data_IF_729099974194
#
_entry.id   IF_729099974194
#
_cell.length_a   1.000
_cell.length_b   1.000
_cell.length_c   1.000
_cell.angle_alpha   90.00
_cell.angle_beta   90.00
_cell.angle_gamma   90.00
#
_symmetry.space_group_name_H-M   'P 1'
#
loop_
_entity.id
_entity.type
_entity.pdbx_description
1 polymer ?
#
# COMPACT_ATOMS: atom_id res chain seq x y z
N UNK A 1 21.21 -25.98 36.67
CA UNK A 1 22.37 -25.63 36.07
C UNK A 1 22.55 -24.52 35.79
N UNK A 2 23.95 -23.55 35.76
CA UNK A 2 24.19 -22.42 35.34
C UNK A 2 23.99 -22.12 33.75
N UNK A 3 22.96 -20.69 34.00
CA UNK A 3 22.60 -20.49 32.54
C UNK A 3 24.43 -19.77 32.12
N UNK A 4 25.11 -20.36 30.96
CA UNK A 4 26.19 -19.55 30.06
C UNK A 4 25.21 -18.76 29.56
N UNK A 5 25.37 -16.92 30.46
CA UNK A 5 25.33 -15.65 29.51
C UNK A 5 26.18 -15.88 28.50
N UNK A 6 25.60 -15.67 26.94
CA UNK A 6 26.24 -15.47 25.98
C UNK A 6 27.16 -14.11 26.25
N UNK A 7 28.22 -13.80 25.99
CA UNK A 7 28.29 -11.70 25.98
C UNK A 7 27.96 -11.25 25.29
N UNK A 8 27.63 -11.61 24.20
CA UNK A 8 27.18 -11.03 22.75
C UNK A 8 25.93 -10.49 22.80
N UNK A 9 24.28 -11.32 23.61
CA UNK A 9 23.36 -11.23 23.74
C UNK A 9 22.46 -10.04 23.81
N UNK A 10 22.64 -9.04 23.23
CA UNK A 10 21.85 -7.52 23.17
C UNK A 10 20.05 -7.76 23.86
N UNK A 11 19.53 -8.54 24.39
CA UNK A 11 18.62 -9.22 25.44
C UNK A 11 18.15 -9.85 24.74
N UNK A 12 16.54 -10.12 25.33
CA UNK A 12 16.06 -11.53 25.45
C UNK A 12 15.41 -11.33 24.28
N UNK A 13 15.31 -12.61 23.73
CA UNK A 13 14.66 -12.68 21.89
C UNK A 13 13.76 -14.05 22.66
N UNK A 14 12.42 -13.71 22.29
CA UNK A 14 11.42 -15.02 22.21
C UNK A 14 10.35 -14.76 21.06
N UNK A 15 10.16 -16.27 20.85
CA UNK A 15 9.50 -16.48 19.60
C UNK A 15 8.34 -17.42 19.90
N UNK A 16 7.07 -17.13 20.09
CA UNK A 16 5.64 -17.70 20.35
C UNK A 16 4.63 -17.58 19.64
N UNK A 17 3.66 -18.46 19.63
CA UNK A 17 2.26 -18.67 18.65
C UNK A 17 1.39 -17.27 19.78
N UNK A 18 0.91 -16.80 18.86
CA UNK A 18 -0.62 -15.65 19.20
C UNK A 18 -1.83 -16.73 20.37
N UNK A 19 -2.26 -15.70 21.22
CA UNK A 19 -3.11 -16.35 21.70
C UNK A 19 -4.34 -17.15 20.67
N UNK A 20 -4.88 -16.49 19.56
CA UNK A 20 -5.93 -16.58 18.94
C UNK A 20 -5.64 -18.11 17.80
N UNK A 21 -3.91 -18.35 18.02
CA UNK A 21 -3.72 -19.61 16.87
C UNK A 21 -3.38 -19.46 15.88
N UNK A 22 -3.65 -17.79 15.31
CA UNK A 22 -3.30 -17.20 13.92
C UNK A 22 -2.33 -16.93 13.45
N UNK A 23 -1.43 -16.34 14.50
CA UNK A 23 -0.19 -15.60 13.77
C UNK A 23 1.01 -15.73 14.80
N UNK A 24 2.16 -15.70 14.27
CA UNK A 24 3.52 -16.07 15.13
C UNK A 24 3.84 -14.54 15.70
N UNK A 25 4.44 -14.85 16.76
CA UNK A 25 5.04 -13.41 17.40
C UNK A 25 6.19 -13.52 17.92
N UNK A 26 6.67 -12.34 17.40
CA UNK A 26 8.60 -12.14 17.70
C UNK A 26 8.91 -10.75 18.71
N UNK A 27 9.29 -11.40 19.79
CA UNK A 27 9.73 -9.73 20.71
C UNK A 27 11.01 -10.09 21.12
N UNK A 28 11.63 -9.00 20.37
CA UNK A 28 13.09 -8.90 20.30
C UNK A 28 13.85 -7.14 20.95
N UNK A 29 14.86 -7.31 21.36
CA UNK A 29 15.10 -5.64 21.61
C UNK A 29 15.30 -5.17 20.15
N UNK A 30 15.63 -3.53 20.42
CA UNK A 30 14.85 -2.97 19.69
C UNK A 30 16.53 -2.71 18.31
N UNK A 31 17.55 -3.01 19.10
CA UNK A 31 18.37 -2.76 18.32
C UNK A 31 19.02 -4.16 17.03
N UNK A 32 18.40 -5.13 17.47
CA UNK A 32 17.80 -6.66 16.64
C UNK A 32 16.86 -6.16 15.80
N UNK A 33 16.26 -5.10 15.80
CA UNK A 33 14.74 -5.06 14.84
C UNK A 33 15.37 -5.66 13.50
N UNK A 34 16.14 -5.11 13.01
CA UNK A 34 16.50 -5.10 11.65
C UNK A 34 16.54 -6.78 11.28
N UNK A 35 16.70 -7.65 12.28
CA UNK A 35 16.06 -9.17 12.04
C UNK A 35 15.12 -9.64 11.69
N UNK A 36 14.11 -9.20 12.51
CA UNK A 36 13.13 -9.37 12.52
C UNK A 36 12.25 -8.66 10.89
N UNK A 37 13.15 -7.19 10.40
CA UNK A 37 12.51 -7.21 9.15
C UNK A 37 13.26 -7.78 8.23
N UNK A 38 13.93 -8.77 8.08
CA UNK A 38 14.47 -9.42 6.95
C UNK A 38 13.06 -10.44 6.84
N UNK A 39 12.19 -10.62 7.58
CA UNK A 39 11.20 -11.92 7.24
C UNK A 39 9.97 -10.85 6.54
N UNK A 40 9.50 -11.29 5.49
CA UNK A 40 8.30 -10.76 4.39
C UNK A 40 7.04 -10.85 5.58
N UNK A 41 5.83 -10.43 5.47
CA UNK A 41 4.32 -10.34 6.00
C UNK A 41 4.45 -9.96 7.14
N UNK A 42 5.43 -9.17 8.02
CA UNK A 42 5.27 -8.29 9.48
C UNK A 42 4.68 -7.37 9.58
N UNK A 43 4.21 -7.14 10.92
CA UNK A 43 3.09 -6.20 11.57
C UNK A 43 3.75 -6.12 12.58
N UNK A 44 4.26 -4.89 12.99
CA UNK A 44 4.12 -4.25 14.40
C UNK A 44 3.46 -4.04 15.08
N UNK A 45 2.89 -4.92 16.14
CA UNK A 45 1.98 -4.55 17.53
C UNK A 45 2.49 -3.71 18.67
N UNK A 46 2.30 -2.33 18.76
CA UNK A 46 2.66 -1.89 19.82
C UNK A 46 2.01 -1.88 21.19
N UNK A 47 0.91 -2.36 21.06
CA UNK A 47 0.47 -3.11 22.58
C UNK A 47 0.88 -4.31 23.07
N UNK A 48 1.65 -4.98 22.20
CA UNK A 48 2.39 -6.31 22.21
C UNK A 48 3.46 -6.40 22.62
N UNK A 49 4.19 -5.37 22.13
CA UNK A 49 5.56 -4.61 21.99
C UNK A 49 6.28 -5.99 21.03
N UNK A 50 5.82 -6.47 20.12
CA UNK A 50 6.15 -7.44 19.38
C UNK A 50 5.91 -7.56 17.49
N UNK A 51 6.40 -7.95 17.25
CA UNK A 51 6.53 -8.36 15.77
C UNK A 51 5.19 -9.34 15.62
N UNK A 52 4.34 -9.02 14.63
CA UNK A 52 3.27 -10.45 14.17
C UNK A 52 3.94 -10.70 13.12
N UNK A 53 3.46 -12.01 12.40
CA UNK A 53 3.49 -12.24 11.34
C UNK A 53 2.57 -13.36 11.09
N UNK A 54 1.85 -14.07 10.03
CA UNK A 54 1.12 -14.99 9.25
C UNK A 54 1.35 -16.38 9.96
N UNK A 55 0.92 -17.14 10.23
CA UNK A 55 1.20 -18.26 10.84
C UNK A 55 1.16 -19.45 9.05
N UNK A 56 1.91 -18.84 8.28
CA UNK A 56 2.18 -19.84 6.72
C UNK A 56 3.41 -20.59 7.13
N UNK A 57 3.44 -21.79 6.10
CA UNK A 57 4.72 -22.66 6.57
C UNK A 57 6.25 -21.88 5.68
N UNK A 58 6.35 -21.17 5.11
CA UNK A 58 7.18 -20.25 4.91
C UNK A 58 7.96 -19.21 5.69
N UNK A 59 6.68 -18.93 6.23
CA UNK A 59 7.16 -17.77 7.38
C UNK A 59 8.15 -18.21 8.77
N UNK A 60 6.96 -19.61 8.98
CA UNK A 60 7.68 -21.09 9.92
C UNK A 60 9.11 -21.52 9.66
N UNK A 61 9.67 -21.72 8.56
CA UNK A 61 10.71 -21.21 8.27
C UNK A 61 11.94 -20.62 8.22
N UNK A 62 11.27 -19.52 7.55
CA UNK A 62 12.49 -18.23 8.24
C UNK A 62 12.63 -17.82 9.47
N UNK A 63 11.30 -17.93 10.24
CA UNK A 63 11.19 -18.18 11.22
C UNK A 63 12.51 -18.83 12.31
N UNK A 64 12.19 -20.17 11.90
CA UNK A 64 13.14 -20.92 12.66
C UNK A 64 14.79 -20.70 12.56
N UNK A 65 14.46 -20.55 11.12
CA UNK A 65 16.56 -20.49 10.19
C UNK A 65 17.12 -19.21 10.95
N UNK A 66 16.55 -17.77 11.17
CA UNK A 66 16.38 -16.53 11.87
C UNK A 66 17.13 -16.83 13.01
N UNK A 67 15.83 -17.19 14.02
CA UNK A 67 15.79 -17.45 15.53
C UNK A 67 15.99 -18.15 16.43
N UNK A 68 15.86 -19.73 15.77
CA UNK A 68 16.04 -21.12 16.28
C UNK A 68 17.45 -20.93 17.32
N UNK A 69 18.58 -20.26 16.28
CA UNK A 69 19.89 -20.70 17.01
C UNK A 69 20.43 -19.60 18.44
N UNK A 70 19.65 -18.79 18.94
CA UNK A 70 19.77 -17.81 19.41
C UNK A 70 18.80 -17.41 20.19
N UNK A 71 17.53 -17.76 20.43
CA UNK A 71 16.12 -17.44 21.07
C UNK A 71 16.32 -18.14 22.07
N UNK A 72 15.80 -17.70 23.11
CA UNK A 72 15.76 -17.57 24.52
C UNK A 72 14.35 -18.12 24.67
N UNK A 73 13.88 -18.32 23.88
CA UNK A 73 12.44 -19.10 23.87
C UNK A 73 11.84 -19.11 22.76
N UNK A 74 11.23 -20.42 22.07
CA UNK A 74 11.49 -21.15 20.92
C UNK A 74 9.76 -21.83 21.17
N UNK A 75 9.36 -21.51 20.97
CA UNK A 75 8.09 -22.00 21.23
C UNK A 75 6.63 -21.92 20.15
N UNK A 76 7.14 -22.05 18.75
CA UNK A 76 6.03 -22.30 17.90
C UNK A 76 5.95 -23.78 16.84
N UNK A 77 4.75 -23.86 16.37
CA UNK A 77 4.65 -25.15 15.79
C UNK A 77 4.60 -25.02 14.27
N UNK A 78 5.76 -26.23 13.76
CA UNK A 78 5.05 -26.20 12.26
C UNK A 78 3.30 -26.19 11.89
N UNK A 79 2.80 -24.86 11.14
CA UNK A 79 2.05 -24.97 10.47
C UNK A 79 1.21 -26.20 9.87
N UNK A 80 0.35 -27.14 10.17
CA UNK A 80 -0.16 -27.86 9.38
C UNK A 80 -0.62 -28.11 8.00
N UNK A 81 0.18 -27.58 6.94
CA UNK A 81 -0.40 -27.44 5.62
C UNK A 81 -1.41 -28.26 5.30
N UNK A 82 -2.72 -27.85 5.63
CA UNK A 82 -3.93 -28.52 4.62
C UNK A 82 -3.56 -28.48 3.60
N UNK A 83 -3.17 -30.05 3.28
CA UNK A 83 -3.57 -30.53 1.86
C UNK A 83 -4.89 -30.33 1.65
N UNK A 84 -4.54 -29.44 -0.12
CA UNK A 84 -5.52 -29.38 -0.89
C UNK A 84 -6.60 -30.50 -1.06
N UNK A 85 -7.78 -30.58 -0.31
CA UNK A 85 -8.83 -31.65 -0.98
C UNK A 85 -9.46 -31.54 -2.43
N UNK A 86 -8.65 -32.31 -3.29
CA UNK A 86 -8.83 -32.17 -5.01
C UNK A 86 -7.50 -32.38 -5.09
N UNK A 87 -6.03 -32.20 -4.59
CA UNK A 87 -4.85 -33.51 -5.07
C UNK A 87 -5.30 -34.68 -4.28
N UNK A 88 -6.05 -35.10 -5.81
CA UNK A 88 -5.46 -36.88 -5.15
C UNK A 88 -4.07 -37.61 -5.74
N UNK A 89 -3.34 -37.75 -4.59
CA UNK A 89 -2.04 -38.25 -5.07
C UNK A 89 -2.13 -38.59 -6.25
N UNK A 90 -1.20 -39.18 -7.46
CA UNK A 90 -1.32 -39.64 -8.19
C UNK A 90 -0.68 -41.25 -7.59
N UNK A 91 -1.75 -42.38 -7.53
CA UNK A 91 -1.46 -43.44 -7.06
C UNK A 91 -0.76 -44.41 -7.59
N UNK A 92 0.43 -43.98 -7.63
CA UNK A 92 1.57 -44.99 -7.82
C UNK A 92 1.42 -45.98 -7.36
N UNK A 93 0.94 -47.21 -6.97
CA UNK A 93 0.77 -48.15 -6.76
C UNK A 93 1.60 -49.05 -7.55
N UNK A 94 2.85 -48.41 -7.96
CA UNK A 94 3.64 -49.80 -8.59
C UNK A 94 3.72 -50.86 -7.93
N UNK A 95 2.60 -51.66 -8.01
CA UNK A 95 2.50 -52.87 -7.76
C UNK A 95 3.25 -53.69 -8.31
N UNK A 96 4.89 -53.95 -8.52
CA UNK A 96 5.51 -54.64 -9.00
C UNK A 96 5.13 -56.23 -7.91
N UNK A 97 4.68 -57.12 -8.47
CA UNK A 97 4.40 -58.16 -8.31
C UNK A 97 5.21 -59.37 -9.11
N UNK A 98 5.62 -59.85 -9.14
CA UNK A 98 6.41 -60.52 -9.98
C UNK A 98 5.67 -61.69 -10.74
N UNK A 99 6.24 -61.96 -11.95
CA UNK A 99 6.37 -62.70 -13.05
C UNK A 99 5.66 -64.06 -12.74
N UNK A 100 4.17 -63.77 -13.32
CA UNK A 100 3.64 -65.41 -13.17
C UNK A 100 2.50 -65.46 -13.82
N UNK A 101 2.42 -66.69 -14.77
CA UNK A 101 1.00 -66.99 -15.61
C UNK A 101 0.94 -65.92 -17.29
N UNK A 102 2.05 -66.45 -17.80
CA UNK A 102 1.37 -66.96 -19.13
C UNK A 102 0.04 -67.93 -19.13
N UNK A 103 -1.03 -67.08 -19.09
CA UNK A 103 -2.53 -67.65 -19.19
C UNK A 103 -3.04 -67.12 -21.00
N UNK A 104 -3.13 -68.33 -21.64
CA UNK A 104 -4.15 -68.44 -22.53
C UNK A 104 -4.34 -67.29 -23.89
N UNK A 105 -3.03 -67.28 -25.07
CA UNK A 105 -4.29 -66.67 -26.25
C UNK A 105 -4.84 -67.61 -26.74
N UNK A 106 -6.37 -67.25 -26.15
CA UNK A 106 -7.62 -67.40 -27.31
C UNK A 106 -8.78 -66.03 -26.58
N UNK A 107 -8.43 -64.98 -26.74
CA UNK A 107 -9.76 -64.27 -27.67
C UNK A 107 -8.58 -63.11 -27.97
N UNK A 108 -8.25 -63.00 -29.11
CA UNK A 108 -7.95 -61.64 -29.91
C UNK A 108 -9.00 -61.13 -30.49
N UNK A 109 -10.15 -61.62 -30.20
CA UNK A 109 -11.72 -60.32 -31.03
C UNK A 109 -12.00 -59.38 -29.71
N UNK A 110 -11.72 -59.04 -28.96
CA UNK A 110 -11.93 -58.30 -27.79
C UNK A 110 -11.12 -57.24 -27.83
N UNK A 111 -10.13 -57.23 -27.86
CA UNK A 111 -8.72 -55.90 -28.12
C UNK A 111 -9.03 -55.05 -28.95
N UNK A 112 -9.43 -54.90 -30.19
CA UNK A 112 -9.87 -54.57 -31.21
C UNK A 112 -10.93 -53.33 -30.85
N UNK A 113 -11.81 -53.81 -29.34
CA UNK A 113 -12.93 -52.74 -29.40
C UNK A 113 -12.43 -51.71 -27.97
N UNK A 114 -11.42 -52.07 -27.66
CA UNK A 114 -11.02 -51.66 -26.36
C UNK A 114 -9.29 -50.05 -27.16
N UNK A 115 -8.94 -50.70 -28.27
CA UNK A 115 -8.21 -49.87 -28.93
C UNK A 115 -8.74 -48.85 -30.06
N UNK A 116 -10.05 -49.12 -30.30
CA UNK A 116 -11.03 -48.12 -30.91
C UNK A 116 -11.34 -47.14 -29.85
N UNK A 117 -11.66 -47.46 -28.76
CA UNK A 117 -12.02 -46.84 -27.71
C UNK A 117 -11.39 -45.55 -26.80
N UNK A 118 -10.31 -46.02 -27.08
CA UNK A 118 -8.77 -44.90 -26.64
C UNK A 118 -8.83 -44.11 -27.81
N UNK A 119 -8.77 -44.75 -29.03
CA UNK A 119 -8.43 -44.00 -30.36
C UNK A 119 -9.21 -42.81 -30.35
N UNK A 120 -10.75 -42.95 -29.97
CA UNK A 120 -11.59 -41.88 -29.80
C UNK A 120 -11.57 -41.44 -29.05
N UNK A 121 -11.19 -41.55 -27.90
CA UNK A 121 -11.01 -40.54 -26.49
C UNK A 121 -9.50 -39.64 -27.30
N UNK A 122 -8.30 -40.46 -27.81
CA UNK A 122 -7.26 -39.32 -28.19
C UNK A 122 -8.17 -38.00 -28.86
N UNK A 123 -8.93 -38.67 -30.15
CA UNK A 123 -9.34 -37.94 -31.15
C UNK A 123 -10.41 -36.62 -29.96
N UNK A 124 -10.91 -36.54 -29.27
CA UNK A 124 -12.07 -36.01 -28.78
C UNK A 124 -10.82 -34.56 -27.29
N UNK A 125 -9.98 -35.36 -27.20
CA UNK A 125 -9.22 -34.89 -26.49
C UNK A 125 -8.66 -33.72 -27.27
N UNK A 126 -7.60 -34.33 -28.61
CA UNK A 126 -6.99 -33.10 -29.45
C UNK A 126 -7.94 -32.37 -29.80
N UNK A 127 -9.04 -32.68 -30.14
CA UNK A 127 -10.35 -31.83 -30.39
C UNK A 127 -10.37 -30.65 -29.55
N UNK A 128 -10.25 -30.84 -27.97
CA UNK A 128 -11.05 -30.32 -27.27
C UNK A 128 -9.16 -29.42 -27.18
N UNK A 129 -8.10 -29.71 -27.11
CA UNK A 129 -7.18 -29.18 -27.06
C UNK A 129 -6.76 -27.78 -28.35
N UNK A 130 -7.17 -28.18 -29.57
CA UNK A 130 -7.24 -27.36 -30.59
C UNK A 130 -8.37 -26.21 -29.86
N UNK A 131 -9.80 -26.49 -29.73
CA UNK A 131 -10.37 -25.62 -29.24
C UNK A 131 -10.05 -24.73 -28.17
N UNK A 132 -9.38 -24.60 -27.21
CA UNK A 132 -8.43 -24.54 -25.97
C UNK A 132 -7.60 -23.70 -26.60
N UNK A 133 -6.66 -23.84 -27.92
CA UNK A 133 -5.49 -23.08 -28.46
C UNK A 133 -6.40 -22.19 -29.10
N UNK A 134 -7.66 -22.04 -30.18
CA UNK A 134 -8.50 -20.98 -30.71
C UNK A 134 -8.88 -20.34 -29.59
N UNK A 135 -9.65 -20.19 -28.82
CA UNK A 135 -10.14 -19.26 -27.47
C UNK A 135 -8.53 -19.05 -26.76
N UNK A 136 -7.45 -19.11 -26.81
CA UNK A 136 -6.55 -18.68 -25.98
C UNK A 136 -6.02 -17.72 -26.84
N UNK A 137 -5.93 -17.87 -27.96
CA UNK A 137 -5.71 -16.37 -28.97
C UNK A 137 -6.44 -15.72 -29.20
N UNK A 138 -7.90 -15.87 -29.38
CA UNK A 138 -9.01 -14.92 -29.28
C UNK A 138 -8.78 -13.56 -28.11
N UNK A 139 -8.43 -14.37 -26.82
CA UNK A 139 -8.17 -14.05 -26.00
C UNK A 139 -6.59 -12.94 -25.81
N UNK A 140 -5.50 -13.57 -25.94
CA UNK A 140 -5.12 -12.76 -26.59
C UNK A 140 -4.90 -11.59 -27.55
N UNK A 141 -5.64 -11.64 -28.77
CA UNK A 141 -6.11 -10.98 -29.81
C UNK A 141 -7.12 -9.57 -29.11
N UNK A 142 -8.08 -10.05 -27.88
CA UNK A 142 -8.56 -8.97 -26.98
C UNK A 142 -7.68 -8.34 -26.29
N UNK A 143 -6.87 -8.58 -26.13
CA UNK A 143 -5.57 -8.42 -24.65
C UNK A 143 -5.04 -7.08 -25.31
N UNK A 144 -4.49 -7.73 -26.80
CA UNK A 144 -3.55 -6.66 -27.36
C UNK A 144 -4.47 -5.54 -27.84
N UNK A 145 -5.72 -5.63 -28.29
CA UNK A 145 -6.51 -4.47 -28.90
C UNK A 145 -7.15 -3.63 -27.92
N UNK A 146 -7.29 -3.77 -26.69
CA UNK A 146 -7.40 -3.40 -25.40
C UNK A 146 -6.27 -2.13 -24.32
N UNK A 147 -4.86 -3.40 -24.64
CA UNK A 147 -3.55 -2.41 -24.63
C UNK A 147 -3.32 -0.92 -25.81
N UNK A 148 -3.97 -1.31 -26.83
CA UNK A 148 -3.43 -0.37 -27.96
C UNK A 148 -4.61 0.35 -27.53
N UNK A 149 -5.72 0.17 -27.39
CA UNK A 149 -6.68 1.54 -26.74
C UNK A 149 -6.33 2.82 -25.62
N UNK A 150 -6.16 1.63 -24.57
CA UNK A 150 -5.36 2.71 -23.57
C UNK A 150 -3.82 3.11 -23.68
N UNK A 151 -3.41 2.59 -25.07
CA UNK A 151 -2.00 3.79 -25.50
C UNK A 151 -2.21 4.63 -25.89
N UNK A 152 -3.32 4.61 -26.99
CA UNK A 152 -4.11 5.47 -27.62
C UNK A 152 -4.75 6.75 -26.81
N UNK A 153 -5.63 6.17 -25.57
CA UNK A 153 -6.10 7.70 -24.59
C UNK A 153 -5.29 8.07 -24.07
N UNK A 154 -3.92 7.40 -23.32
CA UNK A 154 -2.83 8.01 -22.81
C UNK A 154 -2.08 8.86 -23.68
N UNK A 155 -2.07 8.46 -24.78
CA UNK A 155 -1.37 9.74 -25.67
C UNK A 155 -2.04 10.65 -25.97
N UNK A 156 -3.03 10.97 -26.27
CA UNK A 156 -4.33 12.07 -25.93
C UNK A 156 -4.17 12.58 -24.70
N UNK A 157 -4.07 12.28 -23.68
CA UNK A 157 -4.11 12.86 -22.46
C UNK A 157 -2.79 13.74 -22.13
N UNK A 158 -1.60 13.07 -23.17
CA UNK A 158 -0.56 13.66 -22.65
C UNK A 158 -0.08 14.90 -23.30
N UNK A 159 -1.00 15.09 -24.87
CA UNK A 159 -1.10 15.65 -25.65
C UNK A 159 -2.40 17.15 -25.34
N UNK A 160 -3.08 17.18 -24.43
CA UNK A 160 -4.43 17.69 -23.84
C UNK A 160 -3.64 18.79 -22.82
N UNK A 161 -2.35 18.26 -22.06
CA UNK A 161 -1.45 19.14 -20.72
C UNK A 161 -0.53 19.30 -21.20
N UNK A 162 -0.34 19.28 -22.87
CA UNK A 162 1.12 20.73 -23.51
C UNK A 162 0.24 21.61 -23.84
N UNK A 163 -0.84 21.49 -24.81
CA UNK A 163 -1.34 23.11 -25.11
C UNK A 163 -2.01 24.09 -24.66
N UNK A 164 -2.17 23.78 -23.37
CA UNK A 164 -2.72 24.45 -22.36
C UNK A 164 -1.90 25.52 -21.01
N UNK A 165 -1.07 24.83 -21.25
CA UNK A 165 -0.02 25.34 -20.26
C UNK A 165 1.35 25.71 -20.57
N UNK A 166 0.91 26.83 -21.57
CA UNK A 166 2.56 28.41 -22.25
C UNK A 166 2.37 28.64 -20.54
N UNK A 167 3.72 28.24 -19.99
CA UNK A 167 3.95 28.81 -18.30
C UNK A 167 4.55 29.86 -18.75
N UNK A 168 3.98 31.09 -17.89
CA UNK A 168 4.66 32.33 -18.61
C UNK A 168 6.56 31.98 -17.99
N UNK A 169 7.61 32.26 -18.79
CA UNK A 169 8.99 31.68 -18.39
C UNK A 169 9.32 32.25 -17.32
N UNK A 170 9.17 31.29 -15.94
CA UNK A 170 9.40 31.17 -14.98
C UNK A 170 11.04 31.82 -15.02
N UNK A 171 11.05 33.27 -14.03
CA UNK A 171 12.22 34.12 -13.67
C UNK A 171 12.43 32.92 -12.56
N UNK A 172 13.95 32.90 -13.55
CA UNK A 172 15.25 32.56 -13.57
C UNK A 172 15.70 32.56 -11.74
N UNK A 173 15.18 31.13 -11.11
CA UNK A 173 15.69 30.97 -9.70
C UNK A 173 16.82 31.25 -9.43
N UNK A 174 17.33 31.93 -8.02
CA UNK A 174 19.08 32.17 -7.76
C UNK A 174 19.42 30.76 -7.45
N UNK A 175 20.47 30.63 -7.72
CA UNK A 175 21.02 29.63 -7.31
C UNK A 175 21.23 29.19 -5.50
N UNK A 176 20.62 30.24 -4.96
CA UNK A 176 20.80 30.31 -3.42
C UNK A 176 19.50 30.78 -2.97
N UNK A 177 18.51 30.22 -2.38
CA UNK A 177 17.20 31.03 -2.06
C UNK A 177 17.50 31.53 -0.62
N UNK A 178 17.45 32.97 -0.68
CA UNK A 178 17.03 33.96 0.35
C UNK A 178 15.64 34.06 0.60
N UNK A 179 15.29 33.32 1.91
CA UNK A 179 13.89 33.50 2.83
C UNK A 179 13.63 34.98 2.81
N UNK A 180 15.51 35.23 3.60
CA UNK A 180 14.53 36.94 3.67
C UNK A 180 14.67 38.15 2.98
N UNK A 181 14.86 37.84 2.11
CA UNK A 181 14.70 38.62 0.72
C UNK A 181 13.31 38.56 0.24
N UNK A 182 12.16 39.59 0.63
CA UNK A 182 10.82 39.42 0.03
C UNK A 182 10.80 39.29 -1.53
N UNK A 183 11.32 39.59 -2.55
CA UNK A 183 11.06 39.19 -3.84
C UNK A 183 11.71 37.83 -4.04
N UNK A 184 12.47 37.27 -3.51
CA UNK A 184 13.10 36.11 -3.58
C UNK A 184 12.04 34.89 -2.85
N UNK A 185 11.61 35.48 -1.85
CA UNK A 185 10.01 34.57 -1.19
C UNK A 185 8.88 35.14 -2.08
N UNK A 186 8.88 36.06 -2.60
CA UNK A 186 7.75 35.59 -3.67
C UNK A 186 7.96 35.20 -5.11
N UNK A 187 8.80 34.80 -5.40
CA UNK A 187 9.08 33.24 -6.30
C UNK A 187 9.05 32.48 -5.71
N UNK A 188 9.44 32.24 -4.80
CA UNK A 188 9.36 30.41 -4.10
C UNK A 188 8.05 30.39 -3.40
N UNK A 189 6.94 31.33 -3.62
CA UNK A 189 5.68 31.01 -2.98
C UNK A 189 5.31 30.84 -3.96
N UNK A 190 5.14 31.98 -5.18
CA UNK A 190 4.75 31.55 -6.76
C UNK A 190 4.81 30.01 -7.20
N UNK A 191 5.96 29.97 -7.31
CA UNK A 191 6.52 28.58 -7.52
C UNK A 191 5.96 27.72 -6.77
N UNK A 192 6.37 27.30 -5.44
CA UNK A 192 5.38 26.40 -4.33
C UNK A 192 3.63 26.38 -4.94
N UNK A 193 3.00 27.49 -4.86
CA UNK A 193 2.03 27.44 -5.05
C UNK A 193 1.63 27.07 -6.61
N UNK A 194 2.28 27.17 -7.47
CA UNK A 194 1.76 26.34 -8.89
C UNK A 194 2.02 25.08 -9.13
N UNK A 195 2.82 24.81 -7.96
CA UNK A 195 3.18 23.04 -8.12
C UNK A 195 1.79 22.61 -7.29
N UNK A 196 1.52 23.13 -6.45
CA UNK A 196 0.26 22.46 -5.68
C UNK A 196 -0.93 22.33 -6.28
N UNK A 197 -0.82 23.48 -7.16
CA UNK A 197 -2.28 24.00 -8.34
C UNK A 197 -2.32 22.63 -9.35
N UNK A 198 -0.72 22.57 -9.92
CA UNK A 198 -0.81 21.43 -10.86
C UNK A 198 -0.92 20.01 -10.53
N UNK A 199 -0.97 19.98 -8.96
CA UNK A 199 -0.55 18.60 -8.49
C UNK A 199 -2.41 18.31 -7.80
N UNK A 200 -2.82 19.21 -8.06
CA UNK A 200 -4.59 18.97 -7.30
C UNK A 200 -5.67 19.23 -8.63
N UNK A 201 -4.66 18.76 -9.96
CA UNK A 201 -5.54 18.61 -10.99
C UNK A 201 -5.96 20.42 -11.44
N UNK A 202 -5.65 21.51 -10.72
CA UNK A 202 -6.38 22.83 -10.95
C UNK A 202 -7.45 22.95 -10.85
N UNK A 203 -8.11 22.36 -9.85
CA UNK A 203 -8.66 23.04 -9.01
C UNK A 203 -9.24 24.28 -8.68
N UNK A 204 -9.92 25.16 -8.99
CA UNK A 204 -10.70 26.39 -9.02
C UNK A 204 -10.53 26.89 -7.96
N UNK A 205 -11.79 26.12 -7.07
CA UNK A 205 -11.70 26.70 -5.43
C UNK A 205 -10.42 26.42 -4.64
N UNK A 206 -9.33 25.61 -5.11
CA UNK A 206 -7.79 25.48 -4.32
C UNK A 206 -7.07 27.13 -5.04
N UNK A 207 -7.11 27.22 -6.45
CA UNK A 207 -6.26 28.12 -7.05
C UNK A 207 -7.07 29.60 -6.34
N UNK A 208 -8.38 30.25 -5.45
CA UNK A 208 -9.24 31.29 -5.26
C UNK A 208 -8.74 31.54 -4.20
N UNK A 209 -8.64 30.75 -3.54
CA UNK A 209 -7.86 30.22 -1.84
C UNK A 209 -6.68 30.70 -2.11
N UNK A 210 -5.48 30.35 -2.70
CA UNK A 210 -3.75 31.00 -2.91
C UNK A 210 -4.31 32.38 -3.35
N UNK A 211 -5.08 32.51 -4.31
CA UNK A 211 -5.14 34.30 -4.74
C UNK A 211 -5.43 34.91 -3.39
N UNK A 212 -6.02 34.62 -2.05
CA UNK A 212 -6.35 35.45 -1.10
C UNK A 212 -5.23 35.53 0.01
N UNK A 213 -4.98 34.26 0.00
CA UNK A 213 -4.30 33.77 1.15
C UNK A 213 -2.11 33.34 1.16
N UNK A 214 -1.40 34.04 1.11
CA UNK A 214 0.12 33.97 1.06
C UNK A 214 0.85 33.16 2.28
N UNK A 215 0.93 31.80 1.55
CA UNK A 215 1.57 30.73 2.34
C UNK A 215 2.75 31.05 2.89
N UNK A 216 3.55 31.89 2.33
CA UNK A 216 5.33 32.44 3.12
C UNK A 216 5.66 33.67 3.65
N UNK A 217 4.71 34.73 2.92
CA UNK A 217 4.37 35.70 3.48
C UNK A 217 3.52 35.63 5.03
N UNK A 218 2.72 34.97 4.89
CA UNK A 218 1.77 34.92 6.64
C UNK A 218 1.91 33.79 6.92
N UNK A 219 2.80 32.69 7.16
CA UNK A 219 2.76 31.65 7.91
C UNK A 219 1.92 30.86 8.82
N UNK A 220 1.48 31.58 9.53
CA UNK A 220 1.03 31.32 11.00
C UNK A 220 -0.74 32.12 10.45
N UNK A 221 -0.89 32.81 9.56
CA UNK A 221 -2.14 33.42 9.17
C UNK A 221 -2.49 32.34 8.48
N UNK A 222 -1.70 32.18 7.49
CA UNK A 222 -2.13 31.19 6.01
C UNK A 222 -2.84 29.85 6.54
N UNK A 223 -1.30 28.99 7.64
CA UNK A 223 -1.97 27.35 8.19
C UNK A 223 -3.23 27.86 9.18
N UNK A 224 -3.68 29.01 9.61
CA UNK A 224 -4.64 28.90 10.76
C UNK A 224 -5.75 29.19 10.14
N UNK A 225 -6.11 30.19 9.12
CA UNK A 225 -7.13 30.35 8.04
C UNK A 225 -7.78 29.24 7.55
N UNK A 226 -6.41 28.37 6.77
CA UNK A 226 -6.94 27.31 5.97
C UNK A 226 -7.43 26.61 6.93
N UNK A 227 -6.73 26.11 7.98
CA UNK A 227 -7.08 24.96 8.61
C UNK A 227 -8.60 25.22 9.62
N UNK A 228 -8.96 25.82 9.88
CA UNK A 228 -10.83 26.97 10.49
C UNK A 228 -11.30 26.54 8.84
N UNK A 229 -11.08 26.86 7.89
CA UNK A 229 -11.52 26.36 6.62
C UNK A 229 -12.18 24.87 6.47
N UNK A 230 -10.64 24.38 6.50
CA UNK A 230 -10.63 22.93 6.38
C UNK A 230 -11.57 22.31 7.59
N UNK A 231 -11.86 22.77 8.31
CA UNK A 231 -12.53 22.22 9.81
C UNK A 231 -14.18 22.40 9.44
N UNK A 232 -14.98 23.48 8.87
CA UNK A 232 -15.73 23.70 8.58
C UNK A 232 -16.51 23.02 7.73
N UNK A 233 -15.58 22.77 6.76
CA UNK A 233 -16.19 21.96 5.62
C UNK A 233 -16.37 20.54 5.90
N UNK A 234 -14.99 19.83 6.78
CA UNK A 234 -14.95 18.27 7.75
C UNK A 234 -16.16 18.32 8.44
N UNK A 235 -16.47 19.51 8.99
CA UNK A 235 -17.64 19.70 10.24
C UNK A 235 -19.03 19.35 9.35
N UNK A 236 -19.09 19.93 7.77
CA UNK A 236 -20.53 19.83 7.31
C UNK A 236 -20.31 18.24 6.65
N UNK A 237 -19.38 17.63 6.48
CA UNK A 237 -19.06 16.63 6.13
C UNK A 237 -19.58 15.67 6.68
N UNK A 238 -18.83 15.34 8.00
CA UNK A 238 -19.58 14.50 9.08
C UNK A 238 -20.84 14.64 9.76
N UNK A 239 -21.94 15.95 9.47
CA UNK A 239 -22.56 16.23 10.04
C UNK A 239 -22.73 17.06 11.86
N UNK A 240 -21.10 17.48 12.36
CA UNK A 240 -20.96 18.41 13.38
C UNK A 240 -20.49 19.44 13.03
N UNK A 241 -21.32 20.36 12.86
CA UNK A 241 -21.09 21.93 12.21
C UNK A 241 -20.97 22.48 14.03
N UNK A 242 -20.56 22.15 15.00
CA UNK A 242 -20.29 22.60 16.19
C UNK A 242 -18.87 23.28 16.25
N UNK A 243 -18.40 24.82 16.17
CA UNK A 243 -17.56 25.67 16.35
C UNK A 243 -16.44 24.90 17.71
N UNK A 244 -17.03 24.57 18.34
CA UNK A 244 -15.64 24.12 19.78
C UNK A 244 -15.36 22.84 19.27
N UNK A 245 -16.26 21.87 18.31
CA UNK A 245 -15.85 21.03 18.08
C UNK A 245 -13.56 20.84 17.45
N UNK A 246 -13.43 19.97 18.59
CA UNK A 246 -12.01 20.32 17.72
C UNK A 246 -11.84 18.94 16.57
N UNK A 247 -10.64 19.51 15.59
CA UNK A 247 -10.67 19.04 14.45
C UNK A 247 -10.48 17.72 14.17
N UNK A 248 -9.20 17.21 15.26
CA UNK A 248 -9.34 15.94 15.80
C UNK A 248 -10.00 14.61 15.66
N UNK A 249 -11.47 15.58 16.12
CA UNK A 249 -12.54 14.67 17.01
C UNK A 249 -13.37 14.57 15.98
N UNK A 250 -13.26 15.50 14.44
CA UNK A 250 -14.10 15.84 13.15
C UNK A 250 -13.47 14.24 12.49
N UNK A 251 -11.92 14.59 12.23
CA UNK A 251 -11.05 13.40 11.59
C UNK A 251 -11.81 12.32 12.09
N UNK A 252 -11.72 12.01 13.38
CA UNK A 252 -12.02 10.72 14.05
C UNK A 252 -13.46 9.96 13.89
N UNK A 253 -14.36 11.13 13.55
CA UNK A 253 -15.84 10.88 13.28
C UNK A 253 -15.71 10.42 11.47
N UNK A 254 -14.68 11.59 10.73
CA UNK A 254 -14.97 11.24 9.79
C UNK A 254 -14.57 9.35 8.76
N UNK A 255 -13.33 9.00 9.77
CA UNK A 255 -12.35 7.69 9.75
C UNK A 255 -14.09 6.68 10.33
N UNK A 256 -14.45 6.92 11.38
CA UNK A 256 -15.24 5.79 11.88
C UNK A 256 -16.44 5.75 11.17
N UNK A 257 -17.24 7.05 10.20
CA UNK A 257 -18.20 6.93 9.42
C UNK A 257 -17.85 6.62 8.38
N UNK A 258 -16.58 6.44 7.92
CA UNK A 258 -16.11 6.13 6.33
C UNK A 258 -16.75 6.91 5.55
N UNK A 259 -16.90 8.40 6.24
CA UNK A 259 -17.46 9.73 5.02
C UNK A 259 -16.43 9.89 4.35
N UNK A 260 -15.29 9.56 4.28
CA UNK A 260 -14.07 10.10 3.35
C UNK A 260 -13.34 8.57 2.39
N UNK A 261 -13.82 8.90 1.08
CA UNK A 261 -12.83 7.55 0.71
C UNK A 261 -11.33 7.71 0.90
N UNK A 262 -10.76 6.37 0.42
CA UNK A 262 -9.30 6.08 0.98
C UNK A 262 -9.10 4.97 -0.57
N UNK A 263 -8.39 5.42 -1.19
CA UNK A 263 -8.22 4.25 -2.29
C UNK A 263 -7.16 3.53 -1.91
N UNK A 264 -7.24 2.25 -2.11
CA UNK A 264 -6.28 1.19 -1.29
C UNK A 264 -5.03 1.03 -2.03
N UNK A 265 -5.12 1.42 -3.45
CA UNK A 265 -4.35 0.96 -4.65
C UNK A 265 -3.09 2.26 -3.89
N UNK A 266 -3.06 3.71 -3.37
CA UNK A 266 -2.14 4.69 -2.92
C UNK A 266 -2.47 4.77 -1.59
N UNK A 267 -1.99 3.59 -0.79
CA UNK A 267 -1.70 4.38 0.88
C UNK A 267 -1.26 5.48 1.51
N UNK A 268 -0.26 6.16 0.86
CA UNK A 268 0.70 7.44 1.07
C UNK A 268 -0.59 8.30 0.37
N UNK A 269 -1.35 7.88 0.08
CA UNK A 269 -2.42 9.70 -0.22
C UNK A 269 -3.47 8.99 0.41
N UNK A 270 -3.63 8.11 1.52
CA UNK A 270 -5.03 8.48 2.57
C UNK A 270 -5.00 9.97 3.36
N UNK A 271 -6.12 10.28 2.56
CA UNK A 271 -6.62 11.66 2.86
C UNK A 271 -6.62 11.68 4.82
N UNK A 272 -7.30 10.97 5.88
CA UNK A 272 -7.20 10.50 6.88
C UNK A 272 -6.02 11.44 7.51
N UNK A 273 -4.88 10.45 6.90
CA UNK A 273 -3.23 10.40 7.80
C UNK A 273 -2.97 12.01 7.37
N UNK A 274 -3.39 12.50 6.24
CA UNK A 274 -2.57 14.03 5.93
C UNK A 274 -3.39 14.77 6.51
N UNK A 275 -5.28 14.65 6.86
CA UNK A 275 -5.63 15.78 7.68
C UNK A 275 -4.84 15.38 9.27
N UNK A 276 -4.48 14.36 9.31
CA UNK A 276 -3.35 14.29 11.33
C UNK A 276 -2.65 15.14 10.93
N UNK A 277 -1.55 14.78 9.67
CA UNK A 277 -0.20 15.61 9.43
C UNK A 277 -0.60 17.35 9.48
N UNK A 278 -1.73 17.57 8.63
CA UNK A 278 -2.43 19.06 8.80
C UNK A 278 -2.84 19.53 10.16
N UNK A 279 -3.28 18.76 10.91
CA UNK A 279 -3.55 19.16 12.42
C UNK A 279 -2.13 18.77 13.06
N UNK A 280 -1.23 18.63 13.12
CA UNK A 280 -0.31 18.31 13.87
C UNK A 280 0.89 19.52 13.51
N UNK A 281 0.62 20.20 12.13
CA UNK A 281 1.52 20.97 11.79
C UNK A 281 0.96 22.29 12.58
N UNK A 282 -0.50 22.48 12.30
CA UNK A 282 -1.45 23.61 12.80
C UNK A 282 -1.19 23.93 14.06
N UNK A 283 -0.95 23.23 15.08
CA UNK A 283 -0.65 22.86 16.64
C UNK A 283 0.67 23.51 16.99
N UNK A 284 1.57 23.41 16.06
CA UNK A 284 2.95 24.27 16.18
C UNK A 284 2.67 26.00 16.26
N UNK A 285 1.88 26.43 15.59
CA UNK A 285 1.73 27.84 15.29
C UNK A 285 0.76 28.08 16.76
N UNK A 286 0.20 27.11 17.08
CA UNK A 286 -0.28 27.69 18.18
C UNK A 286 0.45 27.99 19.63
N UNK A 287 1.75 27.48 19.64
CA UNK A 287 2.58 27.29 20.56
C UNK A 287 3.89 27.29 19.94
N UNK A 288 4.28 28.99 19.21
CA UNK A 288 5.80 29.19 18.06
C UNK A 288 6.20 29.54 19.58
N UNK A 289 7.79 28.40 19.09
CA UNK A 289 9.23 28.36 19.85
C UNK A 289 9.85 30.13 19.81
N UNK A 290 9.13 30.81 18.83
CA UNK A 290 9.75 31.70 18.32
C UNK A 290 10.80 32.00 17.07
N UNK A 291 11.32 30.43 16.75
CA UNK A 291 12.16 29.92 14.91
C UNK A 291 11.24 30.65 13.90
N UNK A 292 11.32 31.32 13.29
CA UNK A 292 10.89 31.99 11.98
C UNK A 292 10.78 30.81 11.21
N UNK A 293 12.54 30.47 10.79
CA UNK A 293 12.60 28.98 9.64
C UNK A 293 12.07 27.77 9.79
N UNK A 294 11.64 27.21 11.55
CA UNK A 294 10.61 26.32 11.72
C UNK A 294 8.91 26.90 11.29
N UNK A 295 8.34 27.92 11.44
CA UNK A 295 7.24 28.52 10.81
C UNK A 295 6.94 28.40 9.51
N UNK A 296 7.91 28.77 8.79
CA UNK A 296 8.42 28.37 7.04
C UNK A 296 8.38 27.13 6.74
N UNK A 297 8.62 26.28 7.29
CA UNK A 297 9.23 24.49 7.21
C UNK A 297 7.69 23.89 7.26
N UNK A 298 6.86 24.42 8.70
CA UNK A 298 5.46 23.88 8.89
C UNK A 298 4.82 24.63 7.83
N UNK A 299 4.70 26.03 7.29
CA UNK A 299 3.90 26.34 5.93
C UNK A 299 4.05 26.10 4.60
N UNK A 300 5.13 25.58 4.83
CA UNK A 300 5.82 24.57 3.09
C UNK A 300 4.92 23.48 3.21
N UNK A 301 5.55 22.21 4.05
CA UNK A 301 4.68 21.42 4.34
C UNK A 301 3.39 21.53 4.34
N UNK A 302 2.30 21.99 4.99
CA UNK A 302 1.26 22.48 5.22
C UNK A 302 0.56 22.72 3.52
N UNK A 303 1.10 23.21 2.96
CA UNK A 303 0.86 23.91 1.93
C UNK A 303 0.88 22.44 0.75
N UNK A 304 2.45 21.99 0.63
CA UNK A 304 2.21 20.50 0.07
C UNK A 304 1.26 19.54 0.92
N UNK A 305 0.90 19.57 1.64
CA UNK A 305 -0.31 18.32 1.80
C UNK A 305 -1.89 18.48 1.17
N UNK A 306 -1.80 20.18 1.32
CA UNK A 306 -3.48 20.31 0.90
C UNK A 306 -3.85 19.88 -0.10
N UNK A 307 -3.04 19.36 -1.31
CA UNK A 307 -3.85 19.28 -2.37
C UNK A 307 -4.43 17.89 -2.82
N UNK A 308 -4.03 16.54 -1.47
CA UNK A 308 -4.21 15.60 -1.23
C UNK A 308 -5.39 15.26 -0.59
N UNK A 309 -5.98 16.64 0.12
CA UNK A 309 -7.14 16.56 0.93
C UNK A 309 -8.22 17.42 0.34
N UNK A 310 -7.93 18.48 -0.95
CA UNK A 310 -8.74 19.66 -0.88
C UNK A 310 -9.75 18.88 -1.29
N UNK A 311 -9.79 18.31 -2.36
CA UNK A 311 -10.91 17.84 -3.26
C UNK A 311 -12.04 16.78 -2.44
N UNK A 312 -11.13 16.23 -1.65
CA UNK A 312 -12.00 14.91 -0.54
C UNK A 312 -12.83 15.85 0.64
N UNK A 313 -12.55 17.35 0.98
CA UNK A 313 -12.63 17.61 1.80
C UNK A 313 -13.80 19.36 1.85
N UNK A 314 -13.41 19.70 0.31
CA UNK A 314 -13.91 21.09 -0.22
C UNK A 314 -14.80 20.46 -0.51
N UNK A 315 -16.22 20.77 -0.77
CA UNK A 315 -17.36 20.42 -1.64
C UNK A 315 -17.97 22.00 -2.40
N UNK A 316 -17.00 22.09 -3.56
CA UNK A 316 -17.26 23.32 -4.78
C UNK A 316 -18.85 23.71 -4.37
N UNK A 317 -19.35 24.98 -4.03
CA UNK A 317 -20.86 25.43 -4.33
C UNK A 317 -21.12 25.62 -5.47
#
# INVERSE_FOLDING_TARGET
>A
MPFEVNPGKLGRIEVSESEDGRNFLVRIHPENRDRAKKILGRQWDGNRKAWVYPKTPEVYEALAREFCPDADVFDIRKPITQRYPGSTPPEHHVNIDPLEELGSMEDASSSESIVSLELEQVQVMLSSLLNLTENQNDQLTQLYNLQNETAGKLSKLESIDRENLSPEPIEVLPAQLNFTDPKQLELIEKALVSLVIQSSANQKSLQEWFAKHKPLREPSAFVTQTHEFLKGQLGKIVGDENKQTNFSKLIDKANRGKFIYSDPSRPQEEPILILKCLNFHRNYFGHPDGIRTEAWKRSILYLLHLPFVWSTIVIDE
#
